data_IF_004321831427
#
_entry.id   IF_004321831427
#
_cell.length_a   1.000
_cell.length_b   1.000
_cell.length_c   1.000
_cell.angle_alpha   90.00
_cell.angle_beta   90.00
_cell.angle_gamma   90.00
#
_symmetry.space_group_name_H-M   'P 1'
#
loop_
_entity.id
_entity.type
_entity.pdbx_description
1 polymer ?
#
# COMPACT_ATOMS: atom_id res chain seq x y z
N UNK A 1 6.38 -11.16 -2.09
CA UNK A 1 5.71 -10.77 -0.58
C UNK A 1 4.10 -11.10 -0.53
N UNK A 2 3.84 -10.49 0.62
CA UNK A 2 2.19 -10.62 1.06
C UNK A 2 1.89 -9.16 1.73
N UNK A 3 0.75 -8.57 0.85
CA UNK A 3 0.00 -7.58 1.22
C UNK A 3 -1.18 -7.83 2.21
N UNK A 4 -1.53 -7.42 3.25
CA UNK A 4 -2.45 -7.31 4.23
C UNK A 4 -3.65 -6.16 4.34
N UNK A 5 -4.91 -6.26 4.20
CA UNK A 5 -6.06 -5.59 3.55
C UNK A 5 -7.00 -5.80 4.77
N UNK A 6 -7.26 -4.19 5.09
CA UNK A 6 -8.65 -4.67 5.22
C UNK A 6 -9.94 -4.85 4.51
N UNK A 7 -10.95 -4.40 5.07
CA UNK A 7 -12.69 -4.73 4.43
C UNK A 7 -12.76 -3.39 2.84
N UNK A 8 -11.92 -2.44 3.18
CA UNK A 8 -12.12 -1.39 2.00
C UNK A 8 -10.60 -1.05 1.09
N UNK A 9 -9.71 -2.92 1.36
CA UNK A 9 -8.84 -2.80 1.01
C UNK A 9 -7.45 -2.08 1.07
N UNK A 10 -7.33 -1.20 2.07
CA UNK A 10 -6.43 -0.68 2.59
C UNK A 10 -5.40 -1.03 2.94
N UNK A 11 -4.61 -0.74 3.04
CA UNK A 11 -3.02 -1.68 3.37
C UNK A 11 -3.05 -1.69 4.89
N UNK A 12 -2.89 -2.33 5.72
CA UNK A 12 -2.46 -2.62 6.90
C UNK A 12 -1.37 -3.44 7.65
N UNK A 13 -0.98 -4.43 6.74
CA UNK A 13 0.69 -4.82 7.10
C UNK A 13 1.51 -5.51 6.07
N UNK A 14 2.38 -5.32 5.45
CA UNK A 14 2.98 -6.05 4.81
C UNK A 14 4.32 -7.34 4.92
N UNK A 15 3.82 -8.21 4.82
CA UNK A 15 4.76 -9.38 5.26
C UNK A 15 4.29 -10.55 6.93
N UNK A 16 4.15 -9.82 7.46
CA UNK A 16 3.81 -9.96 8.55
C UNK A 16 2.39 -9.79 9.13
N UNK A 17 1.64 -11.20 9.36
CA UNK A 17 0.24 -11.29 9.67
C UNK A 17 -0.49 -10.04 10.80
N UNK A 18 -1.17 -9.31 10.40
CA UNK A 18 -1.58 -8.56 11.66
C UNK A 18 -2.95 -9.70 12.44
N UNK A 19 -2.88 -9.16 13.48
CA UNK A 19 -4.40 -10.15 14.50
C UNK A 19 -5.75 -9.65 13.93
N UNK A 20 -5.55 -8.83 12.90
CA UNK A 20 -7.14 -8.56 11.69
C UNK A 20 -7.10 -8.50 10.58
N UNK A 21 -7.18 -9.01 9.81
CA UNK A 21 -7.25 -8.75 8.19
C UNK A 21 -8.30 -9.25 7.67
N UNK A 22 -9.33 -8.44 6.19
CA UNK A 22 -10.41 -9.19 5.37
C UNK A 22 -9.59 -9.88 4.44
N UNK A 23 -8.33 -9.86 3.79
CA UNK A 23 -7.58 -10.08 2.68
C UNK A 23 -6.30 -10.42 2.52
N UNK A 24 -5.29 -11.71 2.35
CA UNK A 24 -4.01 -11.52 2.37
C UNK A 24 -4.06 -11.67 0.80
N UNK A 25 -2.94 -10.87 0.43
CA UNK A 25 -2.52 -10.80 -0.95
C UNK A 25 -1.33 -11.06 -1.77
N UNK A 26 -0.81 -12.33 -2.22
CA UNK A 26 0.69 -12.74 -2.25
C UNK A 26 0.49 -11.88 -4.09
N UNK A 27 1.92 -11.26 -3.94
CA UNK A 27 2.57 -10.63 -5.00
C UNK A 27 3.58 -11.15 -5.08
N UNK A 28 4.59 -11.10 -6.47
CA UNK A 28 5.46 -11.30 -6.87
C UNK A 28 6.66 -10.78 -6.95
N UNK A 29 5.79 -9.29 -6.76
CA UNK A 29 6.91 -7.89 -7.12
C UNK A 29 7.52 -7.57 -5.22
N UNK A 30 8.69 -7.23 -5.12
CA UNK A 30 9.26 -6.93 -3.92
C UNK A 30 9.04 -5.52 -3.41
N UNK A 31 8.78 -5.71 -1.85
CA UNK A 31 8.63 -4.51 -1.45
C UNK A 31 8.61 -2.79 -2.39
N UNK A 32 10.26 -3.07 -2.43
CA UNK A 32 11.07 -1.99 -3.29
C UNK A 32 10.54 -1.27 -4.77
N UNK A 33 10.21 -2.77 -5.20
CA UNK A 33 9.26 -2.42 -6.29
C UNK A 33 7.77 -2.03 -6.23
N UNK A 34 7.25 -2.05 -5.26
CA UNK A 34 6.00 -1.58 -5.25
C UNK A 34 6.22 -0.20 -4.37
N UNK A 35 6.69 0.10 -3.54
CA UNK A 35 6.78 1.20 -2.45
C UNK A 35 7.79 1.65 -2.09
N UNK A 36 9.08 1.62 -3.46
CA UNK A 36 10.11 2.13 -2.95
C UNK A 36 10.25 2.38 -1.49
N UNK A 37 11.33 3.55 -1.21
CA UNK A 37 11.81 3.99 0.20
C UNK A 37 10.55 4.29 1.19
N UNK A 38 9.25 4.11 0.93
CA UNK A 38 8.30 4.33 1.46
C UNK A 38 8.25 3.73 2.69
N UNK A 39 8.14 4.68 4.20
CA UNK A 39 8.02 3.69 5.28
C UNK A 39 6.88 3.23 5.74
N UNK A 40 6.73 2.36 6.60
CA UNK A 40 5.29 1.49 6.57
C UNK A 40 3.98 2.08 7.12
N UNK A 41 4.27 2.94 7.86
CA UNK A 41 3.24 4.06 7.71
C UNK A 41 3.12 5.15 7.06
N UNK A 42 3.04 5.47 6.13
CA UNK A 42 2.87 5.70 4.60
C UNK A 42 2.26 4.97 3.55
N UNK A 43 3.14 3.32 3.70
CA UNK A 43 2.40 2.60 3.30
C UNK A 43 0.89 2.26 3.41
N UNK A 44 0.60 2.74 4.41
CA UNK A 44 -0.95 2.14 5.08
C UNK A 44 -1.80 2.99 4.63
N UNK A 45 -1.21 4.05 4.05
CA UNK A 45 -2.20 5.07 3.52
C UNK A 45 -2.44 5.17 2.01
N UNK A 46 -2.48 3.76 1.85
CA UNK A 46 -2.57 3.52 -0.02
C UNK A 46 -3.79 1.76 0.00
N UNK A 47 -4.22 1.66 -1.10
CA UNK A 47 -5.05 0.50 -0.78
C UNK A 47 -4.45 0.24 -1.90
N UNK A 48 -4.69 -1.73 -2.37
CA UNK A 48 -4.48 -2.47 -2.82
C UNK A 48 -5.64 -3.50 -2.83
N UNK A 49 -6.07 -3.12 -4.14
CA UNK A 49 -7.46 -3.45 -4.57
C UNK A 49 -7.59 -4.16 -6.32
N UNK A 50 -8.96 -4.87 -5.99
CA UNK A 50 -9.08 -5.72 -7.84
C UNK A 50 -9.21 -4.84 -8.56
N UNK A 51 -8.51 -4.79 -9.80
CA UNK A 51 -8.90 -3.79 -10.87
C UNK A 51 -9.90 -4.93 -11.69
N UNK A 52 -11.12 -4.31 -12.19
CA UNK A 52 -12.27 -5.02 -13.14
C UNK A 52 -12.27 -4.67 -14.38
N UNK A 53 -12.47 -5.60 -15.43
CA UNK A 53 -12.87 -4.77 -16.96
C UNK A 53 -13.98 -4.20 -16.18
N UNK A 54 -13.57 -3.07 -17.77
CA UNK A 54 -14.79 -2.21 -17.52
C UNK A 54 -16.08 -2.48 -18.74
N UNK A 55 -17.50 -2.50 -18.68
CA UNK A 55 -18.51 -2.55 -19.87
C UNK A 55 -18.33 -0.98 -20.52
N UNK A 56 -18.81 -1.26 -21.92
CA UNK A 56 -18.51 -0.17 -23.04
C UNK A 56 -19.90 -0.14 -23.47
N UNK A 57 -20.42 1.03 -23.53
CA UNK A 57 -21.68 1.00 -24.22
C UNK A 57 -21.12 1.11 -25.86
N UNK A 58 -22.12 1.14 -27.26
CA UNK A 58 -21.65 0.64 -28.46
C UNK A 58 -21.09 2.23 -28.74
N UNK A 59 -21.73 3.20 -28.05
CA UNK A 59 -21.04 4.70 -28.23
C UNK A 59 -19.46 4.76 -27.68
N UNK A 60 -18.65 4.46 -26.89
CA UNK A 60 -17.95 3.82 -26.38
C UNK A 60 -17.61 4.90 -24.86
N UNK A 61 -18.61 5.20 -24.68
CA UNK A 61 -18.67 5.66 -22.64
C UNK A 61 -19.05 4.62 -21.99
N UNK A 62 -18.65 4.59 -20.87
CA UNK A 62 -18.55 3.48 -19.57
C UNK A 62 -20.02 3.41 -19.40
N UNK A 63 -19.98 1.79 -19.20
CA UNK A 63 -21.73 1.26 -19.19
C UNK A 63 -21.99 2.23 -17.35
N UNK A 64 -22.93 2.21 -17.08
CA UNK A 64 -23.58 2.70 -15.71
C UNK A 64 -24.84 1.89 -15.33
N UNK A 65 -25.01 1.76 -14.36
CA UNK A 65 -26.02 1.33 -13.74
C UNK A 65 -27.43 2.36 -13.72
N UNK A 66 -28.24 2.34 -14.01
CA UNK A 66 -29.46 3.09 -14.62
C UNK A 66 -29.91 3.83 -13.25
N UNK A 67 -29.99 2.97 -11.87
CA UNK A 67 -30.46 3.39 -10.93
C UNK A 67 -29.16 3.89 -9.69
N UNK A 68 -28.51 3.51 -9.77
CA UNK A 68 -27.54 4.24 -8.95
C UNK A 68 -26.52 4.89 -9.20
N UNK A 69 -26.01 4.79 -10.76
CA UNK A 69 -24.83 6.05 -11.72
C UNK A 69 -23.38 5.06 -11.71
N UNK A 70 -23.37 3.92 -10.54
CA UNK A 70 -22.55 2.92 -10.51
C UNK A 70 -21.88 2.65 -12.09
N UNK A 71 -20.55 2.33 -12.22
CA UNK A 71 -19.67 2.00 -13.42
C UNK A 71 -20.29 0.14 -12.98
N UNK A 72 -20.46 -0.40 -14.83
CA UNK A 72 -20.85 -1.50 -15.30
C UNK A 72 -19.27 -2.18 -15.48
N UNK A 73 -19.09 -3.58 -14.77
CA UNK A 73 -17.99 -4.28 -15.22
C UNK A 73 -18.64 -5.44 -16.05
N UNK A 74 -17.63 -5.85 -16.84
CA UNK A 74 -17.83 -7.30 -17.36
C UNK A 74 -18.48 -8.75 -16.27
N UNK A 75 -19.16 -9.22 -16.36
CA UNK A 75 -19.28 -10.37 -15.54
C UNK A 75 -19.08 -11.77 -16.39
N UNK A 76 -18.17 -12.64 -15.73
CA UNK A 76 -18.59 -14.24 -16.13
C UNK A 76 -19.06 -15.02 -16.25
N UNK A 77 -19.77 -15.98 -16.43
CA UNK A 77 -20.20 -17.18 -16.29
C UNK A 77 -21.03 -17.37 -15.15
N UNK A 78 -20.62 -17.24 -14.65
CA UNK A 78 -21.02 -17.11 -12.95
C UNK A 78 -21.70 -16.00 -12.43
N UNK A 79 -21.82 -15.15 -12.88
CA UNK A 79 -22.08 -13.67 -12.57
C UNK A 79 -21.18 -13.01 -12.06
N UNK A 80 -19.36 -13.17 -11.78
CA UNK A 80 -18.81 -11.98 -10.75
C UNK A 80 -17.95 -11.27 -12.01
N UNK A 81 -17.59 -10.37 -11.41
CA UNK A 81 -16.68 -8.94 -12.11
C UNK A 81 -14.96 -10.20 -12.51
N UNK A 82 -14.96 -9.75 -14.05
CA UNK A 82 -14.33 -10.40 -14.23
C UNK A 82 -12.99 -9.25 -13.58
N UNK A 83 -11.74 -9.72 -13.25
CA UNK A 83 -10.81 -9.09 -12.43
C UNK A 83 -9.04 -9.18 -13.57
N UNK A 84 -9.13 -8.30 -14.19
CA UNK A 84 -8.14 -7.87 -14.97
C UNK A 84 -6.74 -7.36 -14.36
N UNK A 85 -6.59 -7.48 -13.24
CA UNK A 85 -5.12 -7.06 -12.43
C UNK A 85 -5.61 -6.15 -10.97
N UNK A 86 -4.86 -5.39 -10.48
CA UNK A 86 -4.64 -4.86 -9.61
C UNK A 86 -4.27 -3.50 -9.32
N UNK A 87 -4.88 -2.64 -8.72
CA UNK A 87 -4.84 -1.62 -8.62
C UNK A 87 -3.90 -1.02 -7.09
N UNK A 88 -2.72 0.05 -7.16
CA UNK A 88 -1.96 0.65 -6.16
C UNK A 88 -2.28 2.12 -6.35
N UNK A 89 -2.65 2.46 -4.92
CA UNK A 89 -3.18 4.50 -5.16
C UNK A 89 -3.17 4.37 -3.84
N UNK A 90 -3.06 5.82 -3.38
CA UNK A 90 -2.70 6.78 -2.07
C UNK A 90 -4.49 6.65 -2.17
N UNK A 91 -5.15 6.67 -0.65
CA UNK A 91 -6.28 7.17 -0.40
C UNK A 91 -6.20 8.43 0.57
N UNK A 92 -5.26 8.59 1.31
CA UNK A 92 -4.71 9.70 1.99
C UNK A 92 -3.87 10.48 1.54
N UNK A 93 -4.21 11.83 1.71
CA UNK A 93 -3.95 13.41 1.24
C UNK A 93 -2.18 13.30 0.65
N UNK A 94 -1.70 13.75 -0.02
CA UNK A 94 -0.38 13.65 -0.87
C UNK A 94 0.46 14.67 0.47
N UNK A 95 0.23 15.44 1.28
CA UNK A 95 0.69 16.07 2.08
C UNK A 95 1.16 15.61 3.21
N UNK A 96 0.02 14.23 3.66
CA UNK A 96 -0.29 14.07 4.72
C UNK A 96 1.23 12.68 4.62
N UNK A 97 0.67 12.21 3.87
CA UNK A 97 1.77 11.19 3.35
C UNK A 97 3.23 11.29 3.14
N UNK A 98 3.66 12.92 2.35
CA UNK A 98 5.15 13.85 2.98
C UNK A 98 5.17 13.77 3.87
N UNK A 99 4.24 14.29 4.72
CA UNK A 99 4.30 14.84 6.44
C UNK A 99 4.67 13.17 7.10
N UNK A 100 4.24 12.16 6.80
CA UNK A 100 4.62 10.95 7.68
C UNK A 100 5.69 10.47 7.12
N UNK A 101 6.33 10.70 5.67
CA UNK A 101 7.56 10.21 5.23
C UNK A 101 8.90 10.91 5.84
N UNK A 102 8.53 12.22 6.01
CA UNK A 102 9.52 12.83 6.67
C UNK A 102 9.94 12.82 7.87
N UNK A 103 8.94 12.66 9.01
CA UNK A 103 8.75 12.61 10.35
C UNK A 103 9.43 11.32 10.56
N UNK A 104 8.98 9.93 9.71
CA UNK A 104 10.03 9.04 9.63
C UNK A 104 11.76 9.24 9.28
N UNK A 105 11.82 9.81 8.18
CA UNK A 105 13.20 9.67 7.54
C UNK A 105 14.42 11.42 8.94
N UNK A 106 13.15 11.87 9.50
CA UNK A 106 13.98 12.63 10.51
C UNK A 106 13.97 12.01 12.01
N UNK A 107 13.27 10.98 11.98
CA UNK A 107 13.26 10.26 13.50
C UNK A 107 14.56 9.14 13.55
N UNK A 108 14.51 8.62 11.99
CA UNK A 108 15.91 7.51 11.39
C UNK A 108 17.24 8.17 11.58
N UNK A 109 17.19 9.57 11.16
CA UNK A 109 18.78 10.14 11.24
C UNK A 109 19.08 10.50 12.90
N UNK A 110 18.05 10.57 13.21
CA UNK A 110 18.24 10.96 15.01
C UNK A 110 18.64 9.37 15.35
N UNK A 111 18.22 8.74 15.58
CA UNK A 111 18.95 6.95 15.64
C UNK A 111 19.45 6.87 14.95
N UNK A 112 20.23 6.99 14.06
CA UNK A 112 21.53 6.71 13.44
C UNK A 112 22.65 7.93 14.02
N UNK A 113 22.42 8.83 14.42
CA UNK A 113 23.44 10.29 15.35
C UNK A 113 23.76 9.62 16.44
N UNK A 114 22.31 8.65 17.23
CA UNK A 114 22.75 8.62 18.17
C UNK A 114 23.67 7.04 19.03
N UNK A 115 23.30 5.99 17.36
CA UNK A 115 23.84 4.73 17.37
C UNK A 115 25.62 5.47 17.18
N UNK A 116 25.86 5.91 16.21
CA UNK A 116 27.33 6.52 16.06
C UNK A 116 27.80 6.91 17.51
N UNK A 117 27.34 8.03 17.81
CA UNK A 117 27.91 8.63 19.83
C UNK A 117 27.62 7.14 20.37
N UNK A 118 26.87 6.25 20.65
CA UNK A 118 27.38 4.71 21.08
C UNK A 118 28.62 3.94 20.96
N UNK A 119 28.44 4.45 19.51
CA UNK A 119 29.92 3.41 18.89
C UNK A 119 30.92 3.85 19.55
N UNK A 120 30.83 5.30 19.59
CA UNK A 120 32.27 6.01 19.89
C UNK A 120 32.41 5.50 21.02
N UNK A 121 31.70 6.14 22.02
CA UNK A 121 31.95 5.60 23.27
C UNK A 121 32.35 4.21 23.69
N UNK A 122 31.36 3.27 23.25
CA UNK A 122 32.13 2.02 23.75
C UNK A 122 33.59 1.36 22.85
N UNK A 123 33.74 2.00 21.47
CA UNK A 123 35.20 2.33 21.25
C UNK A 123 36.32 2.82 21.42
N UNK A 124 35.81 3.93 22.02
CA UNK A 124 36.86 4.85 23.17
C UNK A 124 37.08 4.29 24.33
N UNK A 125 36.36 3.45 24.84
CA UNK A 125 36.68 2.60 26.32
C UNK A 125 37.63 1.17 26.19
N UNK A 126 37.73 0.95 24.94
CA UNK A 126 38.30 0.23 24.80
C UNK A 126 39.91 0.36 24.89
N UNK A 127 40.06 1.21 23.80
CA UNK A 127 41.67 2.00 23.72
C UNK A 127 42.28 2.98 24.66
N UNK A 128 41.73 3.15 26.54
CA UNK A 128 42.14 3.52 27.08
C UNK A 128 42.77 3.12 28.29
#
# INVERSE_FOLDING_TARGET
MKIYVNFNYEIIALDSPPEKYEHEIEVEQTRSELFGDLCDACICGYRYEPAYEMLFNDDGSNARDDITGELLYKMDSEGNRIQTGWQLYPFMDFNVLMTIQRQYETSQKQIDDLTCVMADLIGGVYNA
#
